data_IF_282198048454
#
_entry.id   IF_282198048454
#
_cell.length_a   1.000
_cell.length_b   1.000
_cell.length_c   1.000
_cell.angle_alpha   90.00
_cell.angle_beta   90.00
_cell.angle_gamma   90.00
#
_symmetry.space_group_name_H-M   'P 1'
#
loop_
_entity.id
_entity.type
_entity.pdbx_description
1 polymer ?
#
# COMPACT_ATOMS: atom_id res chain seq x y z
N UNK A 1 -20.45 -1.62 12.27
CA UNK A 1 -19.40 -1.05 12.62
C UNK A 1 -18.63 -2.09 11.84
N UNK A 2 -17.47 -1.87 11.16
CA UNK A 2 -16.35 -2.77 10.29
C UNK A 2 -15.74 -3.37 11.48
N UNK A 3 -15.29 -4.91 11.34
CA UNK A 3 -14.50 -5.30 12.51
C UNK A 3 -13.04 -5.99 11.03
N UNK A 4 -12.16 -6.58 12.25
CA UNK A 4 -11.08 -7.14 11.05
C UNK A 4 -11.92 -8.52 10.15
N UNK A 5 -12.65 -9.32 10.55
CA UNK A 5 -13.06 -10.04 9.76
C UNK A 5 -14.07 -9.84 8.05
N UNK A 6 -14.60 -8.72 8.26
CA UNK A 6 -15.33 -7.36 7.25
C UNK A 6 -13.69 -7.22 5.93
N UNK A 7 -13.35 -6.77 6.69
CA UNK A 7 -11.97 -6.35 5.52
C UNK A 7 -11.09 -7.60 4.93
N UNK A 8 -11.40 -9.05 5.85
CA UNK A 8 -10.56 -9.89 4.76
C UNK A 8 -10.54 -10.26 3.11
N UNK A 9 -9.43 -10.48 2.62
CA UNK A 9 -9.50 -10.56 1.42
C UNK A 9 -8.30 -10.02 0.36
N UNK A 10 -8.26 -9.37 -0.57
CA UNK A 10 -7.55 -8.68 -1.65
C UNK A 10 -8.21 -7.44 -2.02
N UNK A 11 -8.19 -6.32 -1.70
CA UNK A 11 -8.05 -5.15 -1.97
C UNK A 11 -7.34 -4.20 -3.30
N UNK A 12 -7.85 -3.51 -3.94
CA UNK A 12 -7.12 -2.86 -4.96
C UNK A 12 -7.51 -1.44 -4.29
N UNK A 13 -6.83 -0.13 -4.28
CA UNK A 13 -6.98 1.27 -3.94
C UNK A 13 -7.42 1.61 -5.11
N UNK A 14 -8.39 2.16 -5.21
CA UNK A 14 -9.32 2.79 -6.18
C UNK A 14 -9.04 4.75 -6.22
N UNK A 15 -8.52 4.85 -4.79
CA UNK A 15 -8.35 6.20 -5.03
C UNK A 15 -7.74 6.25 -3.74
N UNK A 16 -6.89 7.35 -3.84
CA UNK A 16 -6.14 7.97 -2.25
C UNK A 16 -6.63 9.71 -2.69
N UNK A 17 -7.35 10.56 -1.97
CA UNK A 17 -7.63 12.06 -1.30
C UNK A 17 -7.05 12.25 -0.79
N UNK A 18 -6.52 13.73 -0.57
CA UNK A 18 -6.44 14.44 0.77
C UNK A 18 -7.26 15.80 0.82
N UNK A 19 -7.07 16.47 2.07
CA UNK A 19 -7.67 17.02 2.55
C UNK A 19 -7.44 18.23 1.99
N UNK A 20 -6.39 18.59 1.34
CA UNK A 20 -5.77 20.07 0.38
C UNK A 20 -6.50 20.15 -1.07
N UNK A 21 -6.93 18.80 -1.61
CA UNK A 21 -8.04 18.34 -3.09
C UNK A 21 -6.77 17.38 -3.45
N UNK A 22 -5.52 17.01 -3.42
CA UNK A 22 -5.03 16.48 -4.69
C UNK A 22 -5.95 14.88 -4.29
N UNK A 23 -5.62 14.13 -5.88
CA UNK A 23 -5.45 12.99 -5.57
C UNK A 23 -5.12 11.67 -6.20
N UNK A 24 -4.68 10.62 -6.31
CA UNK A 24 -3.99 9.72 -7.09
C UNK A 24 -5.05 8.47 -7.30
N UNK A 25 -4.58 8.48 -8.07
CA UNK A 25 -5.63 6.92 -8.79
C UNK A 25 -4.59 6.28 -9.65
N UNK A 26 -2.94 6.42 -9.59
CA UNK A 26 -2.64 6.15 -10.65
C UNK A 26 -1.37 5.04 -9.78
N UNK A 27 -1.01 5.25 -8.97
CA UNK A 27 -0.14 4.00 -7.96
C UNK A 27 -1.08 3.33 -7.77
N UNK A 28 -0.27 1.92 -8.58
CA UNK A 28 -1.02 0.75 -7.73
C UNK A 28 -0.70 0.09 -6.72
N UNK A 29 -1.64 0.05 -5.67
CA UNK A 29 -1.93 -0.42 -4.73
C UNK A 29 -3.00 -1.46 -4.37
N UNK A 30 -1.79 -2.82 -4.07
CA UNK A 30 -2.81 -3.77 -3.39
C UNK A 30 -2.76 -4.15 -1.97
N UNK A 31 -3.21 -4.15 -1.58
CA UNK A 31 -3.84 -4.85 -0.05
C UNK A 31 -3.97 -5.91 -0.07
N UNK A 32 -3.53 -6.69 0.76
CA UNK A 32 -3.92 -8.02 0.99
C UNK A 32 -4.06 -8.57 2.74
N UNK A 33 -5.56 -8.93 3.16
CA UNK A 33 -5.56 -8.83 4.85
C UNK A 33 -6.14 -10.35 4.88
N UNK A 34 -5.29 -11.37 5.62
CA UNK A 34 -5.93 -12.02 6.40
C UNK A 34 -6.43 -12.69 7.28
N UNK A 35 -6.23 -13.42 8.18
CA UNK A 35 -7.40 -13.13 9.34
C UNK A 35 -6.91 -12.63 10.61
N UNK A 36 -5.23 -12.50 10.35
CA UNK A 36 -4.92 -11.03 11.38
C UNK A 36 -3.83 -10.39 10.86
N UNK A 37 -2.86 -11.00 9.75
CA UNK A 37 -1.53 -10.01 8.87
C UNK A 37 -2.24 -9.59 7.55
N UNK A 38 -1.20 -8.98 7.37
CA UNK A 38 -1.67 -7.89 5.87
C UNK A 38 -0.43 -7.64 5.41
N UNK A 39 -0.92 -7.49 4.13
CA UNK A 39 1.00 -6.87 3.51
C UNK A 39 0.00 -5.74 2.10
N UNK A 40 0.66 -4.73 2.51
CA UNK A 40 0.12 -3.71 1.65
C UNK A 40 1.62 -3.73 0.32
N UNK A 41 1.30 -3.52 -0.91
CA UNK A 41 2.41 -3.51 -1.82
C UNK A 41 2.37 -2.28 -2.76
N UNK A 42 2.84 -1.11 -2.83
CA UNK A 42 2.85 -0.08 -3.67
C UNK A 42 3.94 0.37 -5.09
N UNK A 43 3.02 -0.06 -6.01
CA UNK A 43 4.22 0.10 -7.32
C UNK A 43 3.91 1.67 -7.82
N UNK A 44 4.85 2.47 -8.27
CA UNK A 44 4.78 3.60 -8.83
C UNK A 44 3.86 3.67 -10.39
N UNK A 45 2.95 4.73 -10.36
CA UNK A 45 2.89 5.01 -11.73
C UNK A 45 3.81 4.65 -12.83
N UNK A 46 3.53 4.33 -14.29
CA UNK A 46 4.13 4.84 -15.56
C UNK A 46 5.72 3.85 -15.14
N UNK A 47 5.05 2.38 -14.93
CA UNK A 47 6.29 1.30 -14.73
C UNK A 47 7.06 1.59 -16.13
N UNK A 48 8.34 1.36 -16.28
CA UNK A 48 9.15 1.44 -17.49
C UNK A 48 9.08 0.03 -17.96
N UNK A 49 9.60 -0.02 -19.38
CA UNK A 49 9.82 -1.39 -19.50
C UNK A 49 11.17 -1.98 -19.33
N UNK A 50 10.86 -3.36 -19.15
CA UNK A 50 12.26 -4.08 -18.57
C UNK A 50 12.41 -5.18 -19.30
N UNK A 51 11.60 -5.45 -20.76
CA UNK A 51 12.13 -6.20 -21.60
C UNK A 51 13.79 -6.14 -21.52
N UNK A 52 14.58 -7.10 -22.04
CA UNK A 52 15.98 -7.99 -21.87
C UNK A 52 16.37 -7.02 -20.79
N UNK A 53 15.96 -6.84 -19.82
CA UNK A 53 16.63 -6.96 -18.27
C UNK A 53 16.82 -7.93 -17.51
N UNK A 54 18.06 -8.50 -17.84
CA UNK A 54 18.33 -10.06 -17.21
C UNK A 54 18.99 -9.72 -15.43
N UNK A 55 19.44 -8.22 -15.25
CA UNK A 55 19.84 -8.28 -13.66
C UNK A 55 20.40 -6.67 -13.41
N UNK A 56 20.51 -6.74 -12.10
CA UNK A 56 20.73 -5.35 -11.78
C UNK A 56 22.13 -4.15 -12.76
N UNK A 57 22.65 -5.06 -13.28
CA UNK A 57 23.89 -4.33 -14.18
C UNK A 57 23.10 -4.17 -15.41
N UNK A 58 22.00 -4.38 -16.05
CA UNK A 58 21.21 -3.60 -17.12
C UNK A 58 19.73 -3.02 -16.87
N UNK A 59 20.01 -2.36 -15.93
CA UNK A 59 19.59 -2.19 -15.20
C UNK A 59 19.53 -0.16 -15.89
N UNK A 60 18.79 0.42 -16.47
CA UNK A 60 19.04 2.54 -16.75
C UNK A 60 18.58 2.92 -15.68
N UNK A 61 19.34 4.51 -15.59
CA UNK A 61 19.15 5.14 -14.73
C UNK A 61 17.32 5.07 -14.19
N UNK A 62 16.36 5.43 -15.14
CA UNK A 62 14.98 5.46 -15.06
C UNK A 62 14.14 4.25 -14.49
N UNK A 63 14.85 3.43 -14.57
CA UNK A 63 14.38 1.87 -14.07
C UNK A 63 15.18 1.52 -12.81
N UNK A 64 16.32 2.28 -12.23
CA UNK A 64 16.85 2.34 -10.97
C UNK A 64 15.40 3.07 -10.02
N UNK A 65 15.43 4.14 -10.99
CA UNK A 65 14.85 5.79 -9.83
C UNK A 65 13.26 5.25 -9.50
N UNK A 66 12.48 4.45 -10.71
CA UNK A 66 11.16 3.61 -10.69
C UNK A 66 11.44 2.39 -9.42
N UNK A 67 12.39 1.59 -9.49
CA UNK A 67 12.46 0.38 -8.77
C UNK A 67 12.83 1.47 -7.21
N UNK A 68 13.36 2.49 -6.65
CA UNK A 68 13.49 3.33 -5.86
C UNK A 68 12.30 3.87 -5.33
N UNK A 69 11.68 4.32 -6.07
CA UNK A 69 9.86 4.81 -5.98
C UNK A 69 9.19 3.72 -5.22
N UNK A 70 9.11 2.50 -5.00
CA UNK A 70 8.13 1.14 -4.90
C UNK A 70 8.26 1.53 -2.82
N UNK A 71 6.94 1.55 -2.67
CA UNK A 71 6.78 1.29 -1.43
C UNK A 71 6.03 0.07 -0.92
N UNK A 72 5.87 -0.44 -0.03
CA UNK A 72 5.40 -1.69 0.98
C UNK A 72 5.91 -2.04 2.37
N UNK A 73 4.65 -2.44 3.04
CA UNK A 73 4.53 -2.80 4.30
C UNK A 73 4.17 -4.09 4.88
N UNK A 74 3.96 -4.75 6.16
CA UNK A 74 3.18 -5.58 6.56
C UNK A 74 3.31 -5.67 8.03
N UNK A 75 2.41 -6.73 8.16
CA UNK A 75 2.35 -6.80 9.56
C UNK A 75 0.60 -6.91 10.32
N UNK A 76 0.36 -6.57 11.23
CA UNK A 76 -0.86 -7.06 12.09
C UNK A 76 -1.55 -5.88 11.83
N UNK A 77 -2.90 -6.46 11.59
CA UNK A 77 -4.15 -5.31 11.64
C UNK A 77 -4.80 -5.14 13.08
N UNK A 78 -4.56 -4.18 13.63
CA UNK A 78 -4.94 -3.75 15.08
C UNK A 78 -6.65 -3.16 14.75
N UNK A 79 -7.41 -3.52 15.54
CA UNK A 79 -8.93 -2.64 15.83
C UNK A 79 -9.25 -2.27 17.35
N UNK A 80 -9.19 -1.75 18.00
CA UNK A 80 -9.98 -1.00 19.41
C UNK A 80 -11.06 -1.15 19.07
N UNK A 81 -11.88 -0.99 18.49
CA UNK A 81 -13.78 -0.64 18.14
C UNK A 81 -14.31 0.63 17.54
N UNK A 82 -12.92 1.23 17.25
CA UNK A 82 -13.33 2.48 16.62
C UNK A 82 -12.32 2.82 15.22
N UNK A 83 -10.87 2.44 15.65
CA UNK A 83 -9.88 2.96 14.57
C UNK A 83 -9.36 1.85 14.27
N UNK A 84 -8.83 1.20 13.02
CA UNK A 84 -8.01 0.28 12.61
C UNK A 84 -6.52 0.61 12.66
N UNK A 85 -6.10 0.09 13.37
CA UNK A 85 -4.10 0.81 13.08
C UNK A 85 -3.48 -0.53 12.60
N UNK A 86 -2.44 -0.10 11.66
CA UNK A 86 -1.83 -0.90 10.44
C UNK A 86 -0.24 -1.24 10.92
N UNK A 87 -0.43 -1.72 12.58
CA UNK A 87 0.87 -2.29 13.02
C UNK A 87 2.31 -2.71 11.66
N UNK A 88 3.34 -1.93 11.21
CA UNK A 88 4.09 -2.38 10.61
C UNK A 88 5.38 -3.04 11.21
N UNK A 89 5.36 -4.71 11.29
CA UNK A 89 6.46 -4.72 11.07
C UNK A 89 7.20 -5.11 10.00
N UNK A 90 7.34 -5.00 8.73
CA UNK A 90 7.89 -4.53 7.64
C UNK A 90 8.00 -3.87 6.86
N UNK A 91 8.64 -2.93 6.76
CA UNK A 91 8.64 -1.75 5.38
C UNK A 91 9.93 -1.53 4.89
N UNK A 92 9.35 -1.22 3.38
CA UNK A 92 10.53 -1.60 2.41
C UNK A 92 10.91 0.17 2.27
N UNK A 93 10.64 0.69 2.93
CA UNK A 93 10.52 2.62 3.03
C UNK A 93 10.70 2.76 4.52
N UNK A 94 11.27 3.59 4.81
CA UNK A 94 11.52 4.26 6.37
C UNK A 94 9.82 4.75 6.01
N UNK A 95 9.20 4.26 7.84
CA UNK A 95 8.25 4.60 7.93
C UNK A 95 8.24 5.98 7.99
N UNK A 96 6.97 7.05 8.18
CA UNK A 96 6.72 8.39 8.12
C UNK A 96 6.59 8.19 9.54
N UNK A 97 6.41 9.81 10.02
CA UNK A 97 6.26 10.49 11.13
C UNK A 97 5.12 9.75 12.04
N UNK A 98 4.17 9.71 11.58
CA UNK A 98 2.71 9.66 12.51
C UNK A 98 2.74 7.49 11.96
N UNK A 99 1.53 7.56 13.01
CA UNK A 99 1.00 6.21 12.85
C UNK A 99 0.30 6.12 12.07
N UNK A 100 -0.30 4.82 11.42
CA UNK A 100 -0.95 4.22 10.19
C UNK A 100 -1.91 3.87 10.58
N UNK A 101 -3.06 4.59 10.81
CA UNK A 101 -4.32 3.99 11.60
C UNK A 101 -5.29 5.09 10.87
N UNK A 102 -6.77 4.76 10.91
CA UNK A 102 -8.11 5.15 10.42
C UNK A 102 -9.74 4.73 10.77
N UNK A 103 -10.57 5.19 10.46
CA UNK A 103 -11.25 4.40 10.31
C UNK A 103 -11.79 3.62 8.97
N UNK A 104 -12.55 2.55 8.81
CA UNK A 104 -13.14 2.02 7.51
C UNK A 104 -14.62 1.80 7.41
N UNK A 105 -15.28 2.45 6.37
CA UNK A 105 -16.41 2.09 6.00
C UNK A 105 -16.62 1.94 4.18
N UNK A 106 -17.61 0.94 4.46
CA UNK A 106 -18.10 0.45 3.37
C UNK A 106 -19.20 1.26 2.90
N UNK A 107 -19.00 1.50 1.74
CA UNK A 107 -19.80 2.07 0.70
C UNK A 107 -20.22 1.42 -0.31
N UNK A 108 -21.44 1.73 -1.11
CA UNK A 108 -22.48 1.45 -2.31
C UNK A 108 -22.80 -0.33 -1.91
N UNK A 109 -22.96 -0.90 -0.55
CA UNK A 109 -23.39 -1.98 -0.40
C UNK A 109 -25.29 -1.51 -0.67
#
# INVERSE_FOLDING_TARGET
MLGLIDVRGRWRRALLAWADGRADRTTLVDWVQGPSFYADLRSPAARPDFTGVAGLTDLTPAQVEWLGGQEGFAGRLGFDGAFFEWGRALDYQPPGPFLDAGSLRMEGV
#
